data_IF_450263606600
#
_entry.id   IF_450263606600
#
_cell.length_a   1.000
_cell.length_b   1.000
_cell.length_c   1.000
_cell.angle_alpha   90.00
_cell.angle_beta   90.00
_cell.angle_gamma   90.00
#
_symmetry.space_group_name_H-M   'P 1'
#
loop_
_entity.id
_entity.type
_entity.pdbx_description
1 polymer ?
#
# COMPACT_ATOMS: atom_id res chain seq x y z
N UNK A 1 26.20 -5.69 -1.52
CA UNK A 1 25.06 -5.99 -0.48
C UNK A 1 23.71 -6.51 -1.89
N UNK A 2 23.25 -7.66 -1.69
CA UNK A 2 22.37 -7.99 -2.52
C UNK A 2 21.29 -8.55 -1.75
N UNK A 3 19.38 -7.76 -2.15
CA UNK A 3 19.12 -8.04 -0.94
C UNK A 3 17.59 -9.15 -1.89
N UNK A 4 17.57 -10.08 -1.41
CA UNK A 4 17.40 -11.27 -2.00
C UNK A 4 15.48 -11.40 -1.31
N UNK A 5 14.40 -11.13 -1.54
CA UNK A 5 13.29 -11.00 -1.06
C UNK A 5 12.96 -12.33 -0.71
N UNK A 6 12.87 -13.53 -0.62
CA UNK A 6 12.77 -14.82 -0.30
C UNK A 6 13.73 -15.11 1.28
N UNK A 7 14.79 -14.30 1.16
CA UNK A 7 15.66 -14.47 2.50
C UNK A 7 14.78 -13.33 3.75
N UNK A 8 15.64 -13.72 4.76
CA UNK A 8 15.36 -12.94 5.75
C UNK A 8 16.47 -11.88 5.66
N UNK A 9 16.13 -10.92 5.55
CA UNK A 9 17.08 -9.21 5.57
C UNK A 9 17.27 -8.81 6.51
N UNK A 10 17.39 -9.41 7.96
CA UNK A 10 17.60 -8.78 9.13
C UNK A 10 17.27 -7.12 9.83
N UNK A 11 16.53 -7.10 8.94
CA UNK A 11 16.39 -5.31 8.97
C UNK A 11 14.92 -5.00 9.80
N UNK A 12 14.87 -3.93 10.67
CA UNK A 12 13.66 -3.64 11.40
C UNK A 12 12.17 -3.67 10.69
N UNK A 13 12.49 -3.17 9.24
CA UNK A 13 11.61 -3.03 8.34
C UNK A 13 12.23 -3.54 6.93
N UNK A 14 10.74 -4.25 6.14
CA UNK A 14 11.33 -4.52 4.90
C UNK A 14 11.58 -3.45 4.08
N UNK A 15 12.64 -4.20 3.72
CA UNK A 15 13.27 -3.32 2.44
C UNK A 15 12.79 -3.01 1.25
N UNK A 16 12.12 -3.61 0.55
CA UNK A 16 10.94 -2.78 -0.52
C UNK A 16 10.65 -1.79 0.15
N UNK A 17 9.85 -1.56 0.28
CA UNK A 17 9.16 -0.59 1.03
C UNK A 17 9.46 0.74 1.59
N UNK A 18 11.08 0.65 0.99
CA UNK A 18 12.40 1.90 1.09
C UNK A 18 12.93 2.03 -0.30
N UNK A 19 12.81 0.92 -1.55
CA UNK A 19 12.64 0.92 -2.61
C UNK A 19 12.08 1.73 -3.70
N UNK A 20 11.01 1.59 -3.87
CA UNK A 20 9.61 2.59 -4.48
C UNK A 20 9.06 3.91 -3.52
N UNK A 21 9.90 5.27 -3.71
CA UNK A 21 9.74 6.74 -3.19
C UNK A 21 10.12 7.32 -4.06
N UNK A 22 9.20 8.76 -3.80
CA UNK A 22 7.78 9.18 -2.90
C UNK A 22 7.21 8.29 -3.69
N UNK A 23 5.85 8.08 -2.46
CA UNK A 23 4.76 7.18 -2.83
C UNK A 23 4.13 8.12 -2.59
N UNK A 24 2.66 8.11 -3.42
CA UNK A 24 1.57 9.19 -3.30
C UNK A 24 0.48 8.13 -2.34
N UNK A 25 -0.17 9.18 -1.00
CA UNK A 25 -0.90 8.42 -0.28
C UNK A 25 -2.22 8.53 -0.48
N UNK A 26 -2.65 7.28 -1.42
CA UNK A 26 -4.42 7.56 -1.29
C UNK A 26 -5.04 7.35 -0.03
N UNK A 27 -6.13 8.11 0.22
CA UNK A 27 -6.73 8.41 1.29
C UNK A 27 -8.31 7.93 0.66
N UNK A 28 -8.77 6.19 1.71
CA UNK A 28 -9.75 5.62 1.08
C UNK A 28 -10.73 5.85 2.08
N UNK A 29 -11.89 6.41 2.26
CA UNK A 29 -13.29 6.05 2.77
C UNK A 29 -13.93 5.15 2.11
N UNK A 30 -14.61 4.54 3.70
CA UNK A 30 -15.67 3.34 3.06
C UNK A 30 -17.09 3.73 4.06
N UNK A 31 -18.00 3.35 3.96
CA UNK A 31 -19.09 2.87 4.97
C UNK A 31 -19.60 1.54 4.82
N UNK A 32 -19.56 1.04 6.44
CA UNK A 32 -19.73 -0.32 6.36
C UNK A 32 -21.17 -0.30 6.00
N UNK A 33 -22.02 -1.91 6.13
CA UNK A 33 -23.15 -2.21 6.18
C UNK A 33 -24.28 -1.74 7.51
N UNK A 34 -23.81 -1.20 8.63
CA UNK A 34 -24.31 -0.82 9.54
C UNK A 34 -24.13 1.07 9.46
N UNK A 35 -23.69 1.60 8.69
CA UNK A 35 -23.37 2.92 8.28
C UNK A 35 -22.26 3.68 8.67
N UNK A 36 -21.58 3.01 9.59
CA UNK A 36 -19.94 3.11 10.33
C UNK A 36 -18.99 3.79 9.02
N UNK A 37 -18.39 5.25 9.05
CA UNK A 37 -17.35 5.43 8.14
C UNK A 37 -16.58 5.17 8.62
N UNK A 38 -15.55 4.76 7.82
CA UNK A 38 -14.09 4.21 7.89
C UNK A 38 -13.09 5.32 7.13
N UNK A 39 -11.74 5.68 7.51
CA UNK A 39 -10.95 6.11 6.46
C UNK A 39 -9.67 5.64 6.67
N UNK A 40 -8.77 5.20 5.78
CA UNK A 40 -7.57 4.36 6.14
C UNK A 40 -6.47 5.05 4.73
N UNK A 41 -5.34 5.33 5.07
CA UNK A 41 -4.12 6.21 4.29
C UNK A 41 -3.40 4.38 3.90
N UNK A 42 -3.66 4.75 1.84
CA UNK A 42 -2.85 3.31 1.50
C UNK A 42 -1.76 4.46 0.68
N UNK A 43 -0.35 3.55 0.79
CA UNK A 43 0.37 3.82 0.09
C UNK A 43 1.53 3.41 -0.90
N UNK A 44 0.67 2.22 -1.09
CA UNK A 44 0.23 1.18 -2.62
C UNK A 44 -0.60 1.57 -3.56
N UNK A 45 -0.48 3.18 -3.91
CA UNK A 45 -1.64 4.04 -4.56
C UNK A 45 -0.56 4.34 -5.85
N UNK A 46 -1.58 4.07 -6.78
CA UNK A 46 -1.62 4.73 -8.17
C UNK A 46 -2.39 4.68 -9.14
N UNK A 47 -2.19 6.26 -10.31
CA UNK A 47 -3.21 6.37 -11.46
C UNK A 47 -2.91 5.10 -12.47
N UNK A 48 -3.60 4.42 -13.06
CA UNK A 48 -3.59 3.66 -13.57
C UNK A 48 -4.12 3.64 -15.21
N UNK A 49 -5.03 4.33 -15.73
CA UNK A 49 -5.73 4.62 -16.57
C UNK A 49 -6.57 6.23 -16.64
N UNK A 50 -6.22 7.16 -17.93
CA UNK A 50 -7.10 8.04 -18.04
C UNK A 50 -8.31 8.08 -18.49
N UNK A 51 -8.35 6.84 -19.40
CA UNK A 51 -9.57 6.88 -20.67
C UNK A 51 -9.97 5.02 -20.57
N UNK A 52 -10.57 5.01 -19.79
CA UNK A 52 -11.37 5.37 -18.97
C UNK A 52 -10.97 5.97 -17.40
N UNK A 53 -11.12 7.12 -16.70
CA UNK A 53 -10.15 7.10 -15.60
C UNK A 53 -10.10 5.87 -14.56
N UNK A 54 -8.87 5.93 -14.08
CA UNK A 54 -8.66 4.20 -13.37
C UNK A 54 -7.46 4.39 -12.38
N UNK A 55 -7.82 4.32 -10.94
CA UNK A 55 -6.94 4.34 -9.99
C UNK A 55 -7.00 2.77 -9.31
N UNK A 56 -5.56 2.22 -8.78
CA UNK A 56 -5.58 1.51 -8.06
C UNK A 56 -4.98 1.20 -6.59
N UNK A 57 -5.47 0.74 -5.43
CA UNK A 57 -4.73 0.38 -4.40
C UNK A 57 -4.45 -0.67 -3.29
N UNK A 58 -3.64 -1.08 -3.22
CA UNK A 58 -3.65 -2.37 -2.33
C UNK A 58 -3.68 -2.44 -0.86
N UNK A 59 -4.52 -3.25 -0.21
CA UNK A 59 -3.95 -3.60 1.05
C UNK A 59 -3.10 -4.21 1.31
N UNK A 60 -1.86 -3.53 2.27
CA UNK A 60 -0.96 -4.11 3.01
C UNK A 60 -1.27 -5.49 3.16
N UNK A 61 -0.72 -6.39 3.88
CA UNK A 61 -1.41 -7.73 4.52
C UNK A 61 -1.48 -7.31 6.11
N UNK A 62 -1.74 -8.25 6.95
CA UNK A 62 -2.10 -8.07 8.14
C UNK A 62 -0.84 -7.83 8.75
N UNK A 63 -0.71 -6.62 9.80
CA UNK A 63 0.10 -5.82 10.64
C UNK A 63 1.27 -7.47 11.40
N UNK A 64 2.25 -7.80 10.74
CA UNK A 64 2.83 -9.13 11.80
C UNK A 64 3.94 -9.64 10.74
N UNK A 65 4.29 -9.46 9.69
CA UNK A 65 5.69 -9.13 9.20
C UNK A 65 6.50 -8.66 9.29
#
# INVERSE_FOLDING_TARGET
>A
MFYEPKDSHGLPHNPLYACVVPRPIGWISTTSADGHVNLAPFSFFNAVSMAPPMVMFCNNGPHGE
#
